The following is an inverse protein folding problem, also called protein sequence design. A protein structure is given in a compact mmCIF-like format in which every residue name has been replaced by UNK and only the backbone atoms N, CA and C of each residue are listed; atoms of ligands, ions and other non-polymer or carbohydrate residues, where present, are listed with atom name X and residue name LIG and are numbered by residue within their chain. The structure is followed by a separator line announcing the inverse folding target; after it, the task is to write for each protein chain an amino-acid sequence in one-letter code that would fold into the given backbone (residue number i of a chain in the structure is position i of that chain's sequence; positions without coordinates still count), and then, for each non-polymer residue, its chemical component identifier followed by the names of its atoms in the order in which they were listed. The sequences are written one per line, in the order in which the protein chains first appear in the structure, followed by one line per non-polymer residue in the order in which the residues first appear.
data_IF_127578492146
#
_entry.id   IF_127578492146
#
_cell.length_a   1.000
_cell.length_b   1.000
_cell.length_c   1.000
_cell.angle_alpha   90.00
_cell.angle_beta   90.00
_cell.angle_gamma   90.00
#
_symmetry.space_group_name_H-M   'P 1'
#
loop_
_entity.id
_entity.type
_entity.pdbx_description
1 polymer ?
#
# COMPACT_ATOMS: atom_id res chain seq x y z
N UNK A 1 10.99 -5.06 42.52
CA UNK A 1 10.21 -5.00 41.22
C UNK A 1 9.22 -5.00 41.49
N UNK A 2 7.79 -4.26 41.46
CA UNK A 2 6.35 -4.76 41.63
C UNK A 2 6.00 -5.94 40.28
N UNK A 3 5.58 -6.59 40.57
CA UNK A 3 4.71 -7.32 39.88
C UNK A 3 3.80 -6.53 38.72
N UNK A 4 2.96 -5.32 39.16
CA UNK A 4 2.76 -4.31 38.31
C UNK A 4 3.43 -3.73 37.14
N UNK A 5 4.58 -3.48 36.95
CA UNK A 5 5.30 -3.11 35.75
C UNK A 5 5.69 -4.00 34.65
N UNK A 6 5.56 -5.50 35.03
CA UNK A 6 5.77 -6.36 34.46
C UNK A 6 4.29 -6.60 33.51
N UNK A 7 3.55 -6.34 34.28
CA UNK A 7 1.80 -6.66 33.88
C UNK A 7 1.76 -5.08 32.73
N UNK A 8 2.46 -4.23 32.97
CA UNK A 8 2.45 -2.74 32.33
C UNK A 8 2.88 -3.19 30.94
N UNK A 9 4.13 -3.78 31.31
CA UNK A 9 4.73 -3.97 30.26
C UNK A 9 4.71 -4.92 29.26
N UNK A 10 4.06 -5.79 29.51
CA UNK A 10 3.86 -7.12 28.62
C UNK A 10 2.21 -6.57 28.01
N UNK A 11 1.19 -5.99 28.54
CA UNK A 11 0.14 -4.70 28.02
C UNK A 11 0.87 -3.96 26.46
N UNK A 12 1.87 -3.36 27.03
CA UNK A 12 2.15 -2.27 26.41
C UNK A 12 2.61 -3.28 24.89
N UNK A 13 3.27 -4.47 25.11
CA UNK A 13 3.91 -5.23 24.03
C UNK A 13 2.91 -5.93 23.23
N UNK A 14 1.80 -6.48 23.96
CA UNK A 14 0.20 -6.48 23.16
C UNK A 14 -0.05 -5.40 22.47
N UNK A 15 -0.24 -3.86 22.87
CA UNK A 15 -0.51 -2.62 21.62
C UNK A 15 0.68 -3.14 20.96
N UNK A 16 1.74 -3.02 20.57
CA UNK A 16 2.56 -2.62 19.90
C UNK A 16 2.39 -4.23 18.91
N UNK A 17 2.23 -5.11 19.02
CA UNK A 17 1.68 -6.31 18.74
C UNK A 17 0.63 -6.09 17.69
N UNK A 18 -0.58 -5.20 18.25
CA UNK A 18 -1.74 -5.42 17.67
C UNK A 18 -1.78 -3.94 17.00
N UNK A 19 -0.79 -2.69 16.84
CA UNK A 19 -0.34 -1.97 15.89
C UNK A 19 0.76 -2.45 14.64
N UNK A 20 1.49 -3.94 14.53
CA UNK A 20 2.29 -4.07 13.46
C UNK A 20 1.39 -4.19 12.14
N UNK A 21 0.39 -4.66 12.02
CA UNK A 21 -0.47 -4.13 10.64
C UNK A 21 -0.81 -2.95 10.42
N UNK A 22 -0.93 -1.96 11.08
CA UNK A 22 -1.02 -0.45 11.02
C UNK A 22 -0.23 0.04 10.84
N UNK A 23 -0.66 1.54 10.17
CA UNK A 23 0.30 2.90 9.77
C UNK A 23 1.20 3.09 10.65
N UNK A 24 0.82 2.90 11.53
CA UNK A 24 1.65 3.67 12.79
C UNK A 24 2.43 2.89 13.11
N UNK A 25 2.63 1.61 13.12
CA UNK A 25 3.55 -0.09 13.23
C UNK A 25 3.59 0.03 14.83
N UNK A 26 4.31 -0.99 15.00
CA UNK A 26 4.90 -2.05 16.35
C UNK A 26 5.51 -0.95 17.03
N UNK A 27 6.47 -0.17 16.84
CA UNK A 27 7.73 0.47 17.19
C UNK A 27 6.76 1.65 18.05
N UNK A 28 5.92 2.70 16.91
CA UNK A 28 5.14 3.91 17.57
C UNK A 28 3.78 3.04 18.89
N UNK A 29 3.34 2.18 18.10
CA UNK A 29 2.19 2.04 19.25
C UNK A 29 2.73 1.08 20.34
N UNK A 30 3.84 0.68 20.61
CA UNK A 30 4.55 0.06 21.82
C UNK A 30 4.80 1.09 22.74
N UNK A 31 5.73 2.25 22.25
CA UNK A 31 6.10 3.42 22.84
C UNK A 31 4.71 4.22 23.18
N UNK A 32 3.66 4.56 22.52
CA UNK A 32 2.73 5.22 22.89
C UNK A 32 2.38 4.32 24.04
N UNK A 33 2.03 3.42 23.96
CA UNK A 33 1.31 2.09 24.93
C UNK A 33 2.40 1.94 26.11
N UNK A 34 3.20 2.23 26.54
CA UNK A 34 4.41 2.73 27.05
C UNK A 34 4.16 4.09 28.02
N UNK A 35 4.52 5.20 27.25
CA UNK A 35 4.38 6.46 27.65
C UNK A 35 3.08 6.90 28.60
N UNK A 36 1.98 6.91 27.58
CA UNK A 36 0.46 7.35 27.71
C UNK A 36 -0.15 6.73 28.94
N UNK A 37 -0.68 5.22 28.04
CA UNK A 37 -0.97 4.30 28.69
C UNK A 37 -1.01 2.76 28.02
N UNK A 38 -1.57 1.67 27.84
CA UNK A 38 -1.88 0.54 27.27
C UNK A 38 -3.33 0.52 26.73
N UNK A 39 -4.34 1.35 27.55
CA UNK A 39 -5.46 1.38 26.89
C UNK A 39 -5.47 2.99 26.13
N UNK A 40 -4.56 3.42 26.07
CA UNK A 40 -5.18 5.00 25.33
C UNK A 40 -4.15 4.60 23.97
N UNK A 41 -3.02 3.16 24.27
CA UNK A 41 -1.80 3.03 23.00
C UNK A 41 -3.51 2.45 21.89
N UNK A 42 -4.34 0.78 22.41
CA UNK A 42 -5.15 0.69 22.21
C UNK A 42 -6.20 1.46 20.92
N UNK A 43 -6.28 2.17 21.36
CA UNK A 43 -7.39 2.92 21.34
C UNK A 43 -6.81 4.00 19.72
N UNK A 44 -5.62 4.38 20.01
CA UNK A 44 -5.11 5.06 18.62
C UNK A 44 -4.27 4.01 17.80
N UNK A 45 -4.29 2.97 17.95
CA UNK A 45 -4.03 1.55 17.24
C UNK A 45 -5.57 1.42 16.36
N UNK A 46 -6.76 1.37 17.08
CA UNK A 46 -7.77 0.83 16.63
C UNK A 46 -8.14 2.29 15.51
N UNK A 47 -8.02 3.30 15.88
CA UNK A 47 -8.30 4.36 14.72
C UNK A 47 -7.05 4.47 13.74
N UNK A 48 -5.69 3.95 13.87
CA UNK A 48 -5.03 3.73 12.86
C UNK A 48 -5.12 2.79 11.27
N UNK A 49 -5.19 3.78 10.15
CA UNK A 49 -5.53 2.89 9.34
C UNK A 49 -4.53 1.49 8.86
N UNK A 50 -4.82 0.71 8.50
CA UNK A 50 -4.36 -0.25 7.73
C UNK A 50 -3.09 -0.17 7.18
N UNK A 51 -1.93 -0.76 7.42
CA UNK A 51 -0.82 -0.48 6.53
C UNK A 51 -1.36 -1.16 5.14
N UNK A 52 -0.41 -0.51 3.94
CA UNK A 52 -0.37 -0.67 3.12
C UNK A 52 0.57 -1.99 2.46
N UNK A 53 0.23 -2.57 2.14
CA UNK A 53 1.48 -3.74 2.03
C UNK A 53 2.59 -3.23 1.26
N UNK A 54 3.78 -2.82 1.23
CA UNK A 54 4.70 -2.39 0.22
C UNK A 54 4.89 -3.46 -0.94
N UNK A 55 5.06 -4.93 -0.66
CA UNK A 55 4.81 -5.94 -1.72
C UNK A 55 4.07 -5.50 -3.15
N UNK A 56 2.92 -4.98 -2.83
CA UNK A 56 2.33 -4.77 -3.94
C UNK A 56 2.46 -3.20 -4.55
N UNK A 57 3.49 -2.24 -3.94
CA UNK A 57 3.95 -1.17 -4.62
C UNK A 57 4.74 -1.53 -5.41
N UNK A 58 5.64 -2.59 -4.76
CA UNK A 58 6.77 -3.04 -6.03
C UNK A 58 6.00 -3.74 -7.11
N UNK A 59 4.87 -4.76 -7.24
CA UNK A 59 4.91 -5.20 -8.30
C UNK A 59 4.29 -4.38 -9.60
N UNK A 60 3.68 -4.03 -9.38
CA UNK A 60 3.12 -2.98 -10.22
C UNK A 60 3.97 -1.91 -11.38
N UNK A 61 5.18 -1.43 -10.14
CA UNK A 61 6.04 -0.61 -10.35
C UNK A 61 6.72 -0.99 -11.46
N UNK A 62 7.08 -2.26 -11.37
CA UNK A 62 7.88 -2.78 -12.30
C UNK A 62 7.63 -3.45 -13.85
N UNK A 63 6.09 -3.71 -14.05
CA UNK A 63 5.28 -3.82 -15.00
C UNK A 63 5.39 -2.14 -15.95
N UNK A 64 4.87 -1.29 -15.22
CA UNK A 64 4.46 0.11 -15.62
C UNK A 64 6.49 0.48 -16.11
N UNK A 65 7.79 0.13 -15.42
CA UNK A 65 8.62 0.73 -16.12
C UNK A 65 8.83 -0.25 -17.43
N UNK A 66 8.66 -1.26 -17.31
CA UNK A 66 9.00 -2.38 -18.53
C UNK A 66 7.90 -1.89 -19.45
N UNK A 67 6.77 -1.46 -19.70
CA UNK A 67 5.89 -0.69 -20.30
C UNK A 67 6.58 0.38 -21.07
N UNK A 68 6.42 1.37 -20.54
CA UNK A 68 7.44 2.89 -20.57
C UNK A 68 8.13 2.24 -21.60
N UNK A 69 9.68 1.70 -21.46
CA UNK A 69 10.66 0.83 -22.28
C UNK A 69 9.65 0.19 -23.26
N UNK A 70 9.29 -0.73 -23.34
CA UNK A 70 8.67 -0.96 -24.42
C UNK A 70 7.73 -0.30 -26.04
N UNK A 71 6.91 0.81 -25.31
CA UNK A 71 6.29 2.10 -25.68
C UNK A 71 7.65 2.61 -26.46
N UNK A 72 9.06 3.45 -25.67
CA UNK A 72 10.17 3.94 -25.97
C UNK A 72 10.97 3.34 -27.27
N UNK A 73 10.83 2.07 -27.32
CA UNK A 73 11.28 1.38 -28.30
C UNK A 73 10.22 0.58 -29.50
N UNK A 74 9.19 1.49 -29.69
CA UNK A 74 8.24 1.21 -30.37
C UNK A 74 7.94 0.31 -30.47
N UNK A 75 7.98 -1.37 -29.22
CA UNK A 75 6.86 -2.61 -29.61
C UNK A 75 5.83 -2.43 -28.77
N UNK A 76 4.81 -1.60 -29.55
CA UNK A 76 3.32 -1.20 -28.68
C UNK A 76 3.00 -2.75 -28.38
N UNK A 77 3.09 -3.69 -28.77
CA UNK A 77 2.47 -5.18 -28.70
C UNK A 77 2.86 -5.45 -26.66
N UNK A 78 4.42 -5.03 -26.81
CA UNK A 78 4.71 -5.46 -25.53
C UNK A 78 4.17 -4.49 -24.61
N UNK A 79 4.05 -3.16 -25.08
CA UNK A 79 3.53 -2.00 -24.15
C UNK A 79 2.55 -1.92 -23.88
N UNK A 80 1.84 -2.76 -24.99
CA UNK A 80 -0.05 -2.97 -24.39
C UNK A 80 -0.31 -3.64 -23.22
N UNK A 81 0.25 -5.11 -23.63
CA UNK A 81 0.92 -5.92 -22.52
C UNK A 81 0.91 -6.06 -21.35
N UNK A 82 2.87 -5.05 -20.89
CA UNK A 82 2.98 -4.67 -19.21
C UNK A 82 1.91 -3.65 -18.84
N UNK A 83 1.18 -2.46 -19.35
CA UNK A 83 0.73 -1.60 -19.23
C UNK A 83 -0.90 -2.42 -18.87
N UNK A 84 -1.34 -3.60 -19.64
CA UNK A 84 -2.29 -4.41 -18.91
C UNK A 84 -2.16 -4.80 -17.63
N UNK A 85 -1.20 -5.61 -17.40
CA UNK A 85 -0.42 -6.38 -16.10
C UNK A 85 -0.19 -5.67 -15.21
N UNK A 86 -0.42 -3.95 -15.30
CA UNK A 86 -0.10 -3.08 -14.11
C UNK A 86 -1.51 -2.85 -13.91
N UNK A 87 -2.15 -2.70 -14.68
CA UNK A 87 -4.03 -2.64 -14.50
C UNK A 87 -4.25 -3.39 -13.76
N UNK A 88 -3.80 -4.75 -14.15
CA UNK A 88 -4.54 -6.11 -13.60
C UNK A 88 -4.27 -5.67 -11.92
N UNK A 89 -2.59 -5.67 -11.65
CA UNK A 89 -2.37 -5.57 -10.53
C UNK A 89 -2.79 -4.46 -9.43
N UNK A 90 -2.62 -3.13 -10.22
CA UNK A 90 -3.71 -1.93 -9.78
C UNK A 90 -4.95 -2.08 -9.37
N UNK A 91 -6.04 -2.71 -10.42
CA UNK A 91 -7.18 -3.24 -10.03
C UNK A 91 -7.75 -4.37 -8.67
N UNK A 92 -7.06 -5.41 -8.75
CA UNK A 92 -7.24 -6.23 -7.88
C UNK A 92 -6.56 -6.41 -6.33
N UNK A 93 -5.48 -5.46 -6.25
CA UNK A 93 -4.62 -5.65 -5.19
C UNK A 93 -5.08 -4.95 -4.16
N UNK A 94 -5.98 -4.15 -4.07
CA UNK A 94 -6.07 -2.92 -3.03
C UNK A 94 -7.18 -3.05 -2.44
N UNK A 95 -7.73 -4.23 -1.73
CA UNK A 95 -8.75 -3.78 -0.82
C UNK A 95 -8.20 -3.31 0.96
N UNK A 96 -8.50 -2.21 1.14
CA UNK A 96 -8.51 -1.03 2.39
C UNK A 96 -7.23 -0.42 2.24
N UNK A 97 -7.58 0.85 0.89
CA UNK A 97 -6.53 1.43 0.94
C UNK A 97 -7.43 2.85 1.97
N UNK A 98 -6.57 4.12 2.52
CA UNK A 98 -7.07 4.84 2.79
C UNK A 98 -7.42 5.89 1.74
N UNK A 99 -8.46 6.71 1.73
CA UNK A 99 -9.03 7.80 0.76
C UNK A 99 -7.80 8.55 -0.35
N UNK A 100 -6.97 8.84 0.59
CA UNK A 100 -5.74 9.68 -0.24
C UNK A 100 -5.03 8.75 -0.92
N UNK A 101 -4.76 7.40 -0.50
CA UNK A 101 -3.88 6.06 -1.47
C UNK A 101 -4.52 5.70 -3.10
N UNK A 102 -6.23 5.85 -2.24
CA UNK A 102 -7.01 5.15 -3.05
C UNK A 102 -7.33 6.13 -4.49
N UNK A 103 -7.25 7.37 -4.30
CA UNK A 103 -7.62 8.82 -5.11
C UNK A 103 -6.40 8.73 -5.96
N UNK A 104 -5.23 8.33 -6.07
CA UNK A 104 -3.69 8.38 -6.50
C UNK A 104 -3.50 7.18 -7.35
N UNK A 105 -4.04 5.58 -6.86
CA UNK A 105 -4.73 4.59 -7.15
C UNK A 105 -5.22 5.12 -8.65
N UNK A 106 -6.79 5.78 -8.64
CA UNK A 106 -7.80 5.48 -9.69
C UNK A 106 -7.29 6.56 -10.53
N UNK A 107 -6.49 7.66 -10.39
CA UNK A 107 -5.49 8.84 -11.42
C UNK A 107 -4.45 7.78 -12.22
N UNK A 108 -3.79 7.23 -11.27
CA UNK A 108 -2.86 6.17 -12.24
C UNK A 108 -3.42 5.21 -13.02
N UNK A 109 -4.51 4.46 -12.56
CA UNK A 109 -5.24 3.58 -13.57
C UNK A 109 -6.20 4.58 -14.73
N UNK A 110 -6.46 5.75 -14.71
CA UNK A 110 -7.15 6.33 -15.65
C UNK A 110 -6.23 6.84 -16.20
N UNK A 111 -5.28 7.31 -16.09
CA UNK A 111 -3.99 7.56 -17.03
C UNK A 111 -3.54 6.22 -18.00
N UNK A 112 -3.17 5.19 -17.08
CA UNK A 112 -2.70 3.98 -17.83
C UNK A 112 -3.45 3.33 -18.80
N UNK A 113 -5.65 3.47 -18.42
CA UNK A 113 -6.33 3.17 -19.36
C UNK A 113 -6.16 4.14 -20.65
N UNK A 114 -6.03 5.47 -20.67
CA UNK A 114 -6.15 6.13 -21.68
C UNK A 114 -5.08 6.04 -22.34
N UNK A 115 -3.87 5.68 -21.89
CA UNK A 115 -2.56 5.67 -22.77
C UNK A 115 -2.58 3.89 -23.53
N UNK A 116 -2.98 2.98 -22.87
CA UNK A 116 -3.39 1.68 -23.31
C UNK A 116 -4.58 2.06 -24.50
N UNK A 117 -5.53 3.07 -24.64
CA UNK A 117 -6.10 3.26 -25.82
C UNK A 117 -5.87 3.62 -27.09
N UNK A 118 -5.06 4.94 -26.70
CA UNK A 118 -4.18 5.56 -27.85
C UNK A 118 -3.22 4.49 -28.18
N UNK A 119 -2.56 3.41 -27.73
CA UNK A 119 -1.28 2.91 -28.22
C UNK A 119 -2.03 1.41 -28.61
N UNK A 120 -3.72 1.20 -28.64
CA UNK A 120 -4.47 0.43 -29.16
C UNK A 120 -5.40 1.12 -30.29
N UNK A 121 -5.45 2.33 -30.67
CA UNK A 121 -6.06 3.30 -31.67
C UNK A 121 -4.25 3.23 -32.83
N UNK A 122 -3.30 3.78 -32.43
CA UNK A 122 -2.20 3.71 -33.61
C UNK A 122 -1.94 2.02 -33.61
N UNK A 123 -2.49 0.83 -33.17
CA UNK A 123 -2.03 -0.14 -33.53
C UNK A 123 -2.82 -0.99 -35.00
N UNK A 124 -4.34 -0.43 -34.61
CA UNK A 124 -5.04 -0.46 -35.79
C UNK A 124 -5.24 0.31 -37.04
N UNK A 125 -4.78 2.03 -36.69
CA UNK A 125 -4.84 2.57 -37.86
C UNK A 125 -3.94 2.93 -38.77
#
# INVERSE_FOLDING_TARGET
MNALYFLWLACALLVGFLGKDRNIGFGMSFFLALILSPLIGVIIVLFSDKAIDGSLRHKFKSYLETAKRSEYKGDIKDAIENYMNTLFHLESGYTNLDRKNNRDRQKMIAEIKTKVEKLKENLHG
#
